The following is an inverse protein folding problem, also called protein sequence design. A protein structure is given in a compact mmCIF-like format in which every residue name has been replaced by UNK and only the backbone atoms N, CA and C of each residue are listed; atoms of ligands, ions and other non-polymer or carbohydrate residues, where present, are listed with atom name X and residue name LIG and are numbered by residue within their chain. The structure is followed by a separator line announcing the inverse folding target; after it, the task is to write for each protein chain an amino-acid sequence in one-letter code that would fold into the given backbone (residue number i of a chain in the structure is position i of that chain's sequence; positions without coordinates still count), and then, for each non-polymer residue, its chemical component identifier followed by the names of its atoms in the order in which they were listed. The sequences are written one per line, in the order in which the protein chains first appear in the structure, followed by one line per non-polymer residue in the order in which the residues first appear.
data_IF_008023992092
#
_entry.id   IF_008023992092
#
_cell.length_a   1.000
_cell.length_b   1.000
_cell.length_c   1.000
_cell.angle_alpha   90.00
_cell.angle_beta   90.00
_cell.angle_gamma   90.00
#
_symmetry.space_group_name_H-M   'P 1'
#
loop_
_entity.id
_entity.type
_entity.pdbx_description
1 polymer ?
#
# COMPACT_ATOMS: atom_id res chain seq x y z
N UNK A 1 2.30 -3.11 -11.98
CA UNK A 1 1.88 -3.28 -12.99
C UNK A 1 3.07 -2.87 -14.16
N UNK A 2 2.83 -2.74 -15.46
CA UNK A 2 3.76 -2.39 -16.78
C UNK A 2 2.91 -0.95 -16.45
N UNK A 3 3.86 -0.08 -17.03
CA UNK A 3 3.24 1.35 -17.16
C UNK A 3 4.12 2.45 -17.70
N UNK A 4 3.94 3.40 -18.67
CA UNK A 4 5.17 4.21 -19.06
C UNK A 4 6.71 3.87 -19.35
N UNK A 5 7.65 4.96 -18.57
CA UNK A 5 9.07 4.00 -18.23
C UNK A 5 9.15 2.93 -17.40
N UNK A 6 8.58 2.23 -16.58
CA UNK A 6 8.83 1.18 -15.95
C UNK A 6 7.94 0.02 -16.63
N UNK A 7 7.83 -0.26 -18.35
CA UNK A 7 7.35 -1.59 -18.55
C UNK A 7 8.20 -2.46 -18.13
N UNK A 8 9.20 -2.54 -18.46
CA UNK A 8 10.75 -3.77 -18.68
C UNK A 8 10.95 -4.35 -16.71
N UNK A 9 10.81 -3.47 -16.34
CA UNK A 9 11.25 -3.05 -14.83
C UNK A 9 10.22 -3.22 -13.76
N UNK A 10 9.60 -4.16 -13.86
CA UNK A 10 8.23 -4.77 -13.33
C UNK A 10 8.61 -5.90 -12.13
N UNK A 11 7.99 -6.17 -11.21
CA UNK A 11 8.08 -7.10 -10.37
C UNK A 11 7.36 -8.69 -11.02
N UNK A 12 6.51 -8.71 -11.93
CA UNK A 12 6.04 -9.88 -12.44
C UNK A 12 7.27 -10.39 -13.72
N UNK A 13 7.89 -8.99 -14.14
CA UNK A 13 9.03 -9.49 -15.62
C UNK A 13 10.49 -9.63 -14.47
N UNK A 14 10.54 -9.37 -13.13
CA UNK A 14 11.91 -9.72 -12.73
C UNK A 14 11.66 -11.38 -11.68
N UNK A 15 10.36 -11.24 -11.43
CA UNK A 15 9.58 -12.46 -11.17
C UNK A 15 10.16 -13.91 -12.07
N UNK A 16 9.23 -13.60 -13.38
CA UNK A 16 9.73 -14.55 -14.45
C UNK A 16 10.90 -14.70 -14.88
N UNK A 17 11.67 -13.33 -15.04
CA UNK A 17 13.38 -13.80 -15.05
C UNK A 17 13.95 -14.51 -14.35
N UNK A 18 13.89 -14.32 -12.87
CA UNK A 18 14.63 -15.08 -11.92
C UNK A 18 14.25 -16.69 -11.42
N UNK A 19 12.40 -16.92 -11.94
CA UNK A 19 12.10 -18.19 -11.59
C UNK A 19 12.02 -18.86 -12.70
N UNK A 20 11.84 -17.96 -14.18
CA UNK A 20 12.21 -19.71 -15.63
C UNK A 20 11.00 -19.38 -15.82
N UNK A 21 10.10 -18.52 -15.37
CA UNK A 21 8.59 -18.79 -15.70
C UNK A 21 7.65 -17.98 -16.79
N UNK A 22 7.44 -18.63 -17.92
CA UNK A 22 7.43 -17.98 -19.49
C UNK A 22 5.71 -17.20 -19.14
N UNK A 23 4.72 -17.63 -18.28
CA UNK A 23 3.63 -16.67 -17.85
C UNK A 23 3.33 -16.92 -16.76
N UNK A 24 3.20 -15.21 -16.18
CA UNK A 24 2.88 -14.78 -15.02
C UNK A 24 1.39 -13.98 -14.73
N UNK A 25 0.26 -14.20 -14.39
CA UNK A 25 -0.38 -13.13 -14.05
C UNK A 25 -0.76 -12.66 -12.44
N UNK A 26 -0.71 -10.92 -12.63
CA UNK A 26 -0.76 -10.47 -11.64
C UNK A 26 -2.46 -10.39 -10.92
N UNK A 27 -2.29 -10.59 -9.80
CA UNK A 27 -3.78 -10.88 -8.85
C UNK A 27 -4.13 -9.14 -8.45
N UNK A 28 -3.14 -8.95 -7.92
CA UNK A 28 -3.60 -7.58 -7.27
C UNK A 28 -2.19 -6.74 -7.24
N UNK A 29 -2.02 -5.47 -6.72
CA UNK A 29 -1.24 -4.95 -6.99
C UNK A 29 -0.81 -4.05 -5.64
N UNK A 30 0.26 -3.59 -5.16
CA UNK A 30 1.14 -3.07 -4.02
C UNK A 30 1.56 -1.33 -5.05
N UNK A 31 1.47 -0.66 -4.11
CA UNK A 31 2.14 0.42 -4.35
C UNK A 31 3.54 0.69 -4.73
N UNK A 32 4.03 1.32 -5.37
CA UNK A 32 5.19 1.31 -5.41
C UNK A 32 6.73 0.97 -4.26
N UNK A 33 5.80 2.08 -3.67
CA UNK A 33 6.81 1.89 -1.96
C UNK A 33 6.59 0.93 -1.49
N UNK A 34 5.23 0.11 -1.65
CA UNK A 34 5.02 -0.78 -0.34
C UNK A 34 5.58 -1.92 -0.57
N UNK A 35 6.11 -2.89 0.75
CA UNK A 35 6.43 -3.69 0.52
C UNK A 35 5.75 -4.98 1.22
N UNK A 36 5.78 -6.10 0.84
CA UNK A 36 5.17 -7.32 1.53
C UNK A 36 4.76 -8.61 0.69
N UNK A 37 3.68 -8.91 1.22
CA UNK A 37 3.05 -10.22 -0.21
C UNK A 37 2.11 -9.54 -1.14
N UNK A 38 2.75 -10.14 -2.12
CA UNK A 38 2.29 -9.98 -3.62
C UNK A 38 1.59 -11.50 -4.26
N UNK A 39 0.72 -11.58 -4.72
CA UNK A 39 0.24 -12.62 -5.73
C UNK A 39 0.37 -12.56 -6.96
N UNK A 40 0.35 -14.05 -7.53
CA UNK A 40 0.91 -14.32 -9.09
C UNK A 40 0.53 -15.61 -9.09
N UNK A 41 -0.62 -15.81 -10.53
CA UNK A 41 -1.63 -16.95 -10.63
C UNK A 41 -0.36 -17.37 -12.16
N UNK A 42 0.27 -19.02 -12.22
CA UNK A 42 0.84 -19.20 -13.36
C UNK A 42 0.14 -19.66 -14.12
N UNK A 43 -1.52 -19.81 -13.97
CA UNK A 43 -2.45 -20.35 -15.13
C UNK A 43 -3.33 -19.28 -15.22
N UNK A 44 -3.99 -19.11 -16.53
CA UNK A 44 -5.24 -17.89 -17.07
C UNK A 44 -6.63 -18.26 -15.69
N UNK A 45 -6.93 -19.85 -15.87
CA UNK A 45 -7.86 -19.99 -15.44
C UNK A 45 -8.12 -19.49 -13.32
N UNK A 46 -7.17 -20.04 -12.89
CA UNK A 46 -6.68 -20.00 -11.79
C UNK A 46 -7.09 -18.05 -11.41
N UNK A 47 -5.87 -17.46 -12.42
CA UNK A 47 -6.32 -15.64 -12.24
C UNK A 47 -7.57 -15.62 -12.29
N UNK A 48 -7.97 -16.17 -13.15
CA UNK A 48 -9.94 -15.29 -12.84
C UNK A 48 -10.48 -15.63 -12.27
N UNK A 49 -10.17 -16.81 -11.31
CA UNK A 49 -10.91 -17.23 -10.29
C UNK A 49 -10.75 -16.85 -9.44
N UNK A 50 -9.04 -16.21 -8.93
CA UNK A 50 -8.52 -15.22 -8.11
C UNK A 50 -8.86 -13.73 -8.30
N UNK A 51 -9.16 -12.93 -9.39
CA UNK A 51 -9.58 -12.01 -9.88
C UNK A 51 -10.97 -11.71 -9.12
N UNK A 52 -12.18 -12.86 -9.44
CA UNK A 52 -13.31 -12.84 -8.69
C UNK A 52 -13.05 -12.70 -7.35
N UNK A 53 -12.79 -13.56 -6.27
CA UNK A 53 -12.35 -13.58 -4.98
C UNK A 53 -12.31 -11.87 -4.59
N UNK A 54 -10.98 -11.50 -5.84
CA UNK A 54 -10.30 -10.13 -5.31
C UNK A 54 -11.91 -9.04 -5.39
N UNK A 55 -12.53 -9.31 -6.42
CA UNK A 55 -13.95 -8.10 -6.74
C UNK A 55 -14.66 -8.16 -5.68
N UNK A 56 -15.21 -9.92 -5.08
CA UNK A 56 -15.85 -10.08 -4.24
C UNK A 56 -15.40 -10.05 -2.75
N UNK A 57 -14.40 -9.39 -2.73
CA UNK A 57 -13.90 -9.33 -1.37
C UNK A 57 -13.82 -10.41 -0.33
N UNK A 58 -13.76 -11.60 -1.04
CA UNK A 58 -13.13 -12.71 -0.42
C UNK A 58 -12.08 -13.31 -0.08
N UNK A 59 -11.52 -12.23 0.07
CA UNK A 59 -10.14 -11.94 0.61
C UNK A 59 -9.80 -11.33 1.61
N UNK A 60 -8.97 -11.47 3.03
CA UNK A 60 -8.64 -11.16 3.71
C UNK A 60 -7.14 -10.17 3.46
N UNK A 61 -6.81 -9.01 3.97
CA UNK A 61 -5.61 -8.43 3.89
C UNK A 61 -4.88 -7.40 5.35
N UNK A 62 -4.18 -8.07 5.63
CA UNK A 62 -3.75 -7.17 6.88
C UNK A 62 -2.15 -6.55 6.15
N UNK A 63 -2.29 -5.27 7.34
CA UNK A 63 -1.26 -4.69 6.76
C UNK A 63 -0.52 -4.10 8.21
N UNK A 64 0.92 -3.64 8.37
CA UNK A 64 1.55 -3.17 9.11
C UNK A 64 1.96 -1.67 8.54
N UNK A 65 1.82 -0.92 9.05
CA UNK A 65 2.50 0.75 8.69
C UNK A 65 3.44 1.45 10.29
N UNK A 66 4.17 2.37 9.78
CA UNK A 66 4.36 3.92 11.10
C UNK A 66 3.51 4.95 10.47
N UNK A 67 2.72 5.10 11.21
CA UNK A 67 2.65 6.46 10.79
C UNK A 67 3.28 7.44 11.43
N UNK A 68 2.81 8.96 11.47
CA UNK A 68 3.16 10.03 11.66
C UNK A 68 2.51 10.27 12.80
N UNK A 69 2.35 10.85 13.23
CA UNK A 69 1.47 11.31 14.58
C UNK A 69 0.80 9.80 15.50
N UNK A 70 0.07 9.98 16.93
CA UNK A 70 -0.38 9.16 17.51
C UNK A 70 -1.74 9.12 16.58
N UNK A 71 -2.25 7.89 16.86
CA UNK A 71 -3.83 7.73 16.49
C UNK A 71 -4.93 8.70 17.61
N UNK A 72 -6.00 8.45 17.20
CA UNK A 72 -6.79 9.39 18.05
C UNK A 72 -7.28 8.19 18.90
N UNK A 73 -7.52 7.45 18.71
CA UNK A 73 -8.04 6.05 19.45
C UNK A 73 -6.67 4.66 19.13
N UNK A 74 -7.29 3.87 20.00
CA UNK A 74 -6.35 2.77 20.03
C UNK A 74 -7.08 1.93 18.71
N UNK A 75 -8.15 2.15 18.36
CA UNK A 75 -9.14 1.38 17.56
C UNK A 75 -9.62 2.53 16.27
N UNK A 76 -9.12 3.12 15.28
CA UNK A 76 -10.11 3.93 14.38
C UNK A 76 -10.35 3.14 13.49
N UNK A 77 -11.67 3.41 12.81
CA UNK A 77 -12.13 3.40 12.02
C UNK A 77 -13.02 4.16 11.17
N UNK A 78 -12.36 4.11 9.59
CA UNK A 78 -12.59 5.61 8.50
C UNK A 78 -13.36 4.74 7.25
N UNK A 79 -14.41 5.08 7.39
CA UNK A 79 -15.38 5.07 6.17
C UNK A 79 -15.76 5.93 5.36
N UNK A 80 -14.55 6.92 4.49
CA UNK A 80 -14.88 7.79 3.71
C UNK A 80 -14.54 7.19 2.23
N UNK A 81 -15.17 7.85 1.29
CA UNK A 81 -15.21 7.32 0.00
C UNK A 81 -13.70 7.94 -0.95
N UNK A 82 -13.21 7.36 -1.86
CA UNK A 82 -12.02 8.04 -2.21
C UNK A 82 -12.18 8.30 -3.50
N UNK A 83 -11.78 9.54 -4.13
CA UNK A 83 -11.43 9.51 -5.26
C UNK A 83 -10.53 10.66 -5.96
N UNK A 84 -10.28 10.76 -6.89
CA UNK A 84 -8.97 11.71 -7.71
C UNK A 84 -9.52 13.02 -6.75
N UNK A 85 -8.45 13.65 -6.46
CA UNK A 85 -7.87 14.83 -5.38
C UNK A 85 -8.04 16.22 -6.27
N UNK A 86 -9.26 16.41 -6.25
CA UNK A 86 -9.37 17.92 -7.21
C UNK A 86 -8.90 19.32 -6.89
N UNK A 87 -8.37 18.94 -5.57
CA UNK A 87 -7.47 20.20 -5.07
C UNK A 87 -6.04 20.08 -5.68
N UNK A 88 -5.08 18.87 -5.83
CA UNK A 88 -4.18 18.28 -6.22
C UNK A 88 -4.08 18.67 -7.79
N UNK A 89 -2.74 18.98 -7.56
CA UNK A 89 -2.04 19.24 -9.59
C UNK A 89 -1.22 17.78 -9.32
N UNK A 90 -1.31 17.06 -9.51
CA UNK A 90 -0.72 16.03 -9.26
C UNK A 90 -1.75 14.71 -9.76
N UNK A 91 -2.10 14.30 -10.76
CA UNK A 91 -3.20 13.57 -11.38
C UNK A 91 -3.30 12.72 -11.19
N UNK A 92 -2.19 11.58 -10.19
CA UNK A 92 -2.37 10.22 -9.59
C UNK A 92 -2.85 10.27 -8.10
N UNK A 93 -2.82 11.60 -7.81
CA UNK A 93 -3.07 11.36 -5.93
C UNK A 93 -4.51 11.60 -6.04
N UNK A 94 -5.16 11.15 -4.78
CA UNK A 94 -6.40 10.66 -4.27
C UNK A 94 -6.84 11.30 -3.05
N UNK A 95 -7.95 11.28 -2.81
CA UNK A 95 -8.23 11.87 -1.68
C UNK A 95 -9.69 11.82 -1.49
N UNK A 96 -10.19 11.84 -0.28
CA UNK A 96 -11.19 11.55 0.79
C UNK A 96 -12.67 12.77 -0.32
N UNK A 97 -13.44 12.01 -0.75
CA UNK A 97 -14.75 12.40 -1.72
C UNK A 97 -15.71 11.96 -1.65
N UNK A 98 -16.72 12.92 -1.61
CA UNK A 98 -18.04 12.46 -1.16
C UNK A 98 -19.10 11.19 -2.27
N UNK A 99 -17.94 11.88 -3.64
CA UNK A 99 -18.99 11.03 -4.88
C UNK A 99 -17.88 10.04 -5.31
N UNK A 100 -16.60 9.42 -4.41
CA UNK A 100 -15.97 8.26 -4.63
C UNK A 100 -16.05 7.38 -4.65
N UNK A 101 -15.13 5.95 -4.10
CA UNK A 101 -15.73 4.93 -4.89
C UNK A 101 -15.81 4.43 -2.63
N UNK A 102 -16.98 4.26 -2.06
CA UNK A 102 -16.86 3.28 -0.96
C UNK A 102 -15.65 3.21 -0.36
N UNK A 103 -15.27 3.16 0.79
CA UNK A 103 -14.08 2.15 0.99
C UNK A 103 -14.03 2.41 3.22
N UNK A 104 -13.55 1.31 3.42
CA UNK A 104 -13.33 1.17 4.77
C UNK A 104 -12.19 0.98 5.26
N UNK A 105 -11.41 1.45 6.28
CA UNK A 105 -9.95 0.79 6.38
C UNK A 105 -10.09 0.64 8.39
N UNK A 106 -10.03 -0.16 9.10
CA UNK A 106 -9.67 -0.23 10.91
C UNK A 106 -8.10 0.27 10.51
N UNK A 107 -7.99 0.85 11.49
CA UNK A 107 -6.42 1.10 11.84
C UNK A 107 -6.60 0.36 14.01
N UNK A 108 -5.61 -0.69 13.94
CA UNK A 108 -5.48 -0.45 15.24
C UNK A 108 -4.03 -0.54 16.03
N UNK A 109 -3.80 0.32 17.03
CA UNK A 109 -2.39 0.65 17.62
C UNK A 109 -1.84 -0.85 18.00
N UNK A 110 -0.96 -0.66 17.38
CA UNK A 110 0.16 -2.04 17.80
C UNK A 110 1.25 -1.12 18.94
N UNK A 111 1.70 -0.35 18.76
CA UNK A 111 3.02 0.65 19.86
C UNK A 111 3.01 2.17 19.69
N UNK A 112 2.98 2.90 20.81
CA UNK A 112 3.47 4.38 20.45
C UNK A 112 5.14 4.30 20.42
N UNK A 113 5.29 5.35 19.66
CA UNK A 113 7.01 5.33 19.04
C UNK A 113 6.69 7.15 19.35
N UNK A 114 7.11 7.91 20.68
CA UNK A 114 7.26 9.06 20.39
C UNK A 114 6.56 9.96 19.53
N UNK A 115 7.06 9.98 18.43
CA UNK A 115 6.37 11.21 17.62
C UNK A 115 5.58 10.46 16.36
N UNK A 116 5.36 8.76 16.60
CA UNK A 116 4.60 8.03 15.50
C UNK A 116 4.23 7.08 16.41
N UNK A 117 3.63 6.30 15.42
CA UNK A 117 2.79 4.81 16.12
C UNK A 117 3.15 3.52 15.10
N UNK A 118 3.32 2.64 15.31
CA UNK A 118 3.15 1.33 14.72
C UNK A 118 1.47 1.02 14.42
N UNK A 119 1.03 0.36 13.68
CA UNK A 119 -0.20 0.09 13.66
C UNK A 119 -0.52 -1.11 12.77
N UNK A 120 -1.52 -1.81 13.45
CA UNK A 120 -2.12 -3.13 12.27
C UNK A 120 -3.45 -2.26 11.25
N UNK A 121 -2.95 -2.49 10.33
CA UNK A 121 -4.61 -2.06 9.45
C UNK A 121 -4.87 -3.36 8.59
N UNK A 122 -6.43 -3.73 8.57
CA UNK A 122 -7.32 -4.23 7.67
C UNK A 122 -8.07 -3.34 6.31
N UNK A 123 -7.80 -3.04 5.48
CA UNK A 123 -8.30 -2.58 4.94
C UNK A 123 -9.63 -3.69 4.08
N UNK A 124 -10.91 -3.05 4.30
CA UNK A 124 -12.42 -4.08 3.69
C UNK A 124 -12.82 -3.81 2.49
N UNK A 125 -11.80 -2.91 1.69
CA UNK A 125 -11.44 -3.08 0.09
C UNK A 125 -10.22 -2.67 -0.72
N UNK A 126 -9.66 -2.37 -2.09
CA UNK A 126 -8.86 -2.07 -2.46
C UNK A 126 -8.71 -1.21 -2.89
N UNK A 127 -9.21 -0.19 -2.91
CA UNK A 127 -9.48 1.01 -3.84
C UNK A 127 -7.82 1.51 -3.90
N UNK A 128 -7.33 2.61 -5.21
CA UNK A 128 -6.00 3.47 -5.12
C UNK A 128 -5.34 4.13 -3.64
N UNK A 129 -4.16 3.84 -3.45
CA UNK A 129 -3.76 4.53 -2.55
C UNK A 129 -4.78 4.55 -1.05
N UNK A 130 -5.90 3.40 -0.80
CA UNK A 130 -6.98 3.52 -0.02
C UNK A 130 -6.23 3.74 1.63
N UNK A 131 -4.89 2.92 2.10
CA UNK A 131 -4.64 3.21 3.09
C UNK A 131 -4.08 4.39 3.79
N UNK A 132 -3.41 4.88 2.72
CA UNK A 132 -2.01 5.98 2.65
C UNK A 132 -3.18 7.43 2.68
N UNK A 133 -4.55 7.27 1.89
CA UNK A 133 -5.26 8.82 1.58
C UNK A 133 -6.19 8.71 2.90
N UNK A 134 -6.83 7.51 3.57
CA UNK A 134 -7.24 7.41 5.39
C UNK A 134 -6.65 7.69 6.54
N UNK A 135 -4.93 7.15 6.32
CA UNK A 135 -4.23 7.27 7.06
C UNK A 135 -3.82 9.04 7.22
N UNK A 136 -3.57 9.49 5.91
CA UNK A 136 -3.51 11.44 5.50
C UNK A 136 -4.93 11.82 6.69
N UNK A 137 -6.34 11.19 5.94
CA UNK A 137 -7.48 11.91 6.56
C UNK A 137 -7.19 12.11 7.56
N UNK A 138 -7.21 11.16 8.75
CA UNK A 138 -7.37 11.50 10.30
C UNK A 138 -5.87 12.11 10.66
N UNK A 139 -5.14 12.88 9.76
CA UNK A 139 -3.71 13.30 10.37
C UNK A 139 -3.07 12.64 10.91
N UNK A 140 -2.45 11.34 10.34
CA UNK A 140 -1.71 10.63 10.92
C UNK A 140 -0.94 9.65 9.25
N UNK A 141 -0.50 10.62 8.34
CA UNK A 141 0.02 10.01 7.13
C UNK A 141 1.25 8.95 7.34
N UNK A 142 1.27 8.22 6.72
CA UNK A 142 2.36 6.96 6.48
C UNK A 142 3.63 7.59 6.67
N UNK A 143 4.15 7.35 7.36
CA UNK A 143 5.87 7.83 7.80
C UNK A 143 6.64 7.48 6.28
N UNK A 144 7.19 8.43 5.63
CA UNK A 144 7.98 8.19 4.52
C UNK A 144 7.22 8.42 2.76
N UNK A 145 5.84 8.73 3.04
CA UNK A 145 5.12 8.33 2.23
C UNK A 145 5.70 10.13 1.71
N UNK A 146 5.65 10.21 0.56
CA UNK A 146 6.41 11.63 -0.21
C UNK A 146 4.87 12.03 -0.88
N UNK A 147 4.06 11.00 -1.41
CA UNK A 147 2.71 11.91 -2.32
C UNK A 147 1.54 12.28 -0.89
N UNK A 148 1.74 11.72 0.15
CA UNK A 148 0.96 12.22 1.22
C UNK A 148 1.13 12.64 2.39
N UNK A 149 2.40 12.16 2.24
CA UNK A 149 3.02 13.50 3.52
C UNK A 149 3.95 15.04 3.18
N UNK A 150 4.03 15.23 1.86
CA UNK A 150 4.72 16.51 1.31
C UNK A 150 3.47 17.20 0.88
N UNK A 151 3.48 18.36 0.51
CA UNK A 151 2.94 19.42 0.25
C UNK A 151 2.89 19.23 -1.72
N UNK A 152 2.12 19.46 -2.28
CA UNK A 152 2.08 19.17 -4.12
C UNK A 152 3.60 19.47 -4.86
N UNK A 153 3.76 20.74 -4.04
CA UNK A 153 5.58 21.42 -4.70
C UNK A 153 6.03 20.29 -4.03
N UNK A 154 6.37 20.25 -3.18
CA UNK A 154 7.32 19.44 -2.33
C UNK A 154 7.51 17.81 -3.28
N UNK A 155 6.35 17.54 -3.80
CA UNK A 155 6.72 16.00 -4.43
C UNK A 155 6.94 16.06 -6.01
N UNK A 156 6.49 17.03 -6.36
CA UNK A 156 7.36 17.74 -7.89
C UNK A 156 8.52 17.81 -7.64
N UNK A 157 9.06 18.21 -6.84
CA UNK A 157 10.68 18.94 -6.57
C UNK A 157 11.12 17.33 -6.13
N UNK A 158 10.65 16.72 -5.41
CA UNK A 158 11.13 14.95 -5.00
C UNK A 158 11.10 14.49 -6.49
N UNK A 159 10.16 14.38 -7.52
CA UNK A 159 10.18 13.77 -8.71
C UNK A 159 11.70 14.44 -9.22
N UNK A 160 11.78 15.98 -9.49
CA UNK A 160 13.03 15.96 -10.19
C UNK A 160 14.15 15.91 -9.64
N UNK A 161 14.40 16.28 -7.83
CA UNK A 161 15.86 16.22 -8.01
C UNK A 161 16.59 14.79 -7.19
N UNK A 162 15.32 14.24 -6.69
CA UNK A 162 14.99 13.06 -6.00
C UNK A 162 15.37 12.54 -4.39
N UNK A 163 16.34 11.97 -4.70
CA UNK A 163 16.93 11.80 -3.11
C UNK A 163 17.44 13.18 -2.56
N UNK A 164 18.62 14.30 -3.21
CA UNK A 164 19.21 15.37 -2.83
C UNK A 164 18.38 15.60 -2.13
N UNK A 165 16.95 16.17 -2.55
CA UNK A 165 15.66 17.05 -1.90
C UNK A 165 15.24 16.28 -0.45
N UNK A 166 14.71 15.28 -0.46
CA UNK A 166 14.88 14.34 0.43
C UNK A 166 15.74 14.67 1.86
N UNK A 167 16.73 14.42 1.11
CA UNK A 167 18.24 14.60 2.10
C UNK A 167 17.92 16.19 2.80
N UNK A 168 17.98 17.19 2.19
CA UNK A 168 17.54 18.59 2.54
C UNK A 168 16.48 19.03 3.37
N UNK A 169 15.50 18.28 3.14
CA UNK A 169 14.41 18.28 4.48
C UNK A 169 14.19 17.67 5.29
N UNK A 170 15.82 16.40 5.45
CA UNK A 170 15.98 15.93 6.82
C UNK A 170 14.68 14.47 6.69
N UNK A 171 14.11 14.53 5.58
CA UNK A 171 12.78 13.65 5.17
C UNK A 171 13.16 12.20 5.92
N UNK A 172 12.08 11.79 6.68
CA UNK A 172 12.40 10.78 7.60
C UNK A 172 13.30 9.01 7.24
N UNK A 173 12.47 8.82 6.07
CA UNK A 173 12.95 7.51 5.37
C UNK A 173 12.96 7.99 3.98
N UNK A 174 13.79 6.62 3.21
CA UNK A 174 13.92 6.94 1.69
C UNK A 174 12.68 6.04 0.90
N UNK A 175 11.80 5.56 1.52
CA UNK A 175 10.40 5.06 1.16
C UNK A 175 8.94 5.09 2.13
N UNK A 176 7.91 5.11 2.07
CA UNK A 176 6.72 4.72 2.90
C UNK A 176 6.91 3.39 3.45
N UNK A 177 6.56 3.54 4.72
CA UNK A 177 6.61 2.14 5.88
C UNK A 177 5.29 1.85 5.38
N UNK A 178 4.80 1.62 4.58
CA UNK A 178 3.55 0.84 4.87
C UNK A 178 3.87 -1.02 4.23
N UNK A 179 4.02 -1.88 4.58
CA UNK A 179 4.07 -3.64 4.37
C UNK A 179 2.64 -4.03 4.57
N UNK A 180 2.71 -4.92 3.32
CA UNK A 180 1.09 -5.79 3.41
C UNK A 180 1.66 -7.40 4.12
N UNK A 181 1.66 -6.93 5.52
CA UNK A 181 2.15 -8.30 5.83
C UNK A 181 1.41 -9.87 5.61
N UNK A 182 0.23 -9.88 5.54
CA UNK A 182 -1.06 -10.94 5.36
C UNK A 182 -1.53 -10.75 4.48
N UNK A 183 -1.84 -11.66 3.75
CA UNK A 183 -3.49 -12.14 2.81
C UNK A 183 -3.59 -13.62 2.72
N UNK A 184 -4.97 -14.11 3.74
CA UNK A 184 -6.11 -14.90 3.84
C UNK A 184 -7.08 -15.32 2.55
N UNK A 185 -7.02 -16.07 1.95
CA UNK A 185 -7.79 -16.39 0.76
C UNK A 185 -8.32 -18.21 0.84
N UNK A 186 -9.11 -18.61 -0.09
CA UNK A 186 -9.40 -19.97 -0.21
C UNK A 186 -8.77 -20.15 -1.92
N UNK A 187 -8.10 -21.66 -1.81
CA UNK A 187 -7.07 -21.67 -3.00
C UNK A 187 -8.74 -22.01 -3.64
N UNK A 188 -8.09 -21.79 -5.21
CA UNK A 188 -9.88 -21.58 -5.95
C UNK A 188 -9.82 -22.96 -6.73
N UNK A 189 -8.31 -23.87 -6.29
CA UNK A 189 -8.20 -25.27 -6.95
C UNK A 189 -8.63 -26.40 -5.67
N UNK A 190 -7.61 -26.24 -4.78
CA UNK A 190 -8.11 -27.54 -3.43
C UNK A 190 -8.73 -27.19 -2.91
N UNK A 191 -9.49 -25.78 -2.78
CA UNK A 191 -10.20 -24.95 -1.98
C UNK A 191 -9.78 -24.83 -0.22
N UNK A 192 -8.69 -25.30 -0.53
CA UNK A 192 -8.18 -24.87 1.51
C UNK A 192 -8.18 -23.26 1.77
N UNK A 193 -7.94 -22.92 2.88
CA UNK A 193 -7.63 -21.93 2.94
C UNK A 193 -6.59 -21.48 3.15
N UNK A 194 -5.57 -20.75 3.04
CA UNK A 194 -4.04 -20.27 2.92
C UNK A 194 -4.32 -19.07 3.61
N UNK A 195 -2.89 -19.05 4.30
CA UNK A 195 -2.68 -17.41 4.70
C UNK A 195 -1.23 -17.16 4.47
N UNK A 196 -0.80 -16.41 3.96
CA UNK A 196 0.81 -16.07 3.07
C UNK A 196 1.25 -15.01 4.44
N UNK A 197 2.28 -15.03 4.88
CA UNK A 197 2.49 -13.78 5.54
C UNK A 197 4.14 -13.07 4.93
N UNK A 198 4.19 -12.13 5.18
CA UNK A 198 5.89 -11.49 4.47
C UNK A 198 6.42 -11.23 5.94
N UNK A 199 7.58 -10.95 6.23
CA UNK A 199 8.61 -10.71 7.17
C UNK A 199 8.42 -9.21 7.22
N UNK A 200 8.26 -8.32 8.04
CA UNK A 200 8.48 -7.07 8.17
C UNK A 200 9.62 -6.30 9.34
N UNK A 201 10.43 -7.63 9.23
CA UNK A 201 11.84 -6.56 10.05
C UNK A 201 12.58 -5.93 9.47
N UNK A 202 12.62 -5.35 8.06
CA UNK A 202 13.22 -4.88 7.42
C UNK A 202 12.62 -3.55 7.13
N UNK A 203 11.22 -3.51 7.51
CA UNK A 203 10.66 -2.53 7.49
C UNK A 203 10.65 -1.61 8.75
N UNK A 204 10.68 -2.74 10.15
CA UNK A 204 11.06 -1.85 11.17
C UNK A 204 12.16 -1.53 11.73
N UNK A 205 13.32 -2.21 10.65
CA UNK A 205 14.82 -1.17 11.22
C UNK A 205 14.75 -0.35 10.54
N UNK A 206 13.82 0.07 9.21
CA UNK A 206 14.07 1.63 9.21
C UNK A 206 13.42 2.63 9.86
N UNK A 207 12.30 2.13 11.42
CA UNK A 207 11.92 3.44 11.90
C UNK A 207 12.93 4.31 12.03
N UNK A 208 12.72 5.68 12.02
CA UNK A 208 13.63 6.69 12.38
C UNK A 208 13.67 6.96 13.50
N UNK A 209 14.67 6.96 14.60
CA UNK A 209 14.97 7.08 16.07
C UNK A 209 13.84 8.93 16.45
#
# INVERSE_FOLDING_TARGET
SPSGKYYKNTLVNLAKKKYGWKKLFTLHRLDRETSGVILFAKQKKTAQKMAEMFREQQTRKFYKAILENSLPADDVIVSMPIGSDPKSSIRIKQGVQFEGRPCTTHFHLLKNLDKRCLVGIRPMTGRTHQIRVHAHYIGCPVTGDKLYGLADDGFLNWLEEGQSYLDQLNFPVSRQLLHAMEITFTHPESKEALTIHADDSKMLQMIPN
#
